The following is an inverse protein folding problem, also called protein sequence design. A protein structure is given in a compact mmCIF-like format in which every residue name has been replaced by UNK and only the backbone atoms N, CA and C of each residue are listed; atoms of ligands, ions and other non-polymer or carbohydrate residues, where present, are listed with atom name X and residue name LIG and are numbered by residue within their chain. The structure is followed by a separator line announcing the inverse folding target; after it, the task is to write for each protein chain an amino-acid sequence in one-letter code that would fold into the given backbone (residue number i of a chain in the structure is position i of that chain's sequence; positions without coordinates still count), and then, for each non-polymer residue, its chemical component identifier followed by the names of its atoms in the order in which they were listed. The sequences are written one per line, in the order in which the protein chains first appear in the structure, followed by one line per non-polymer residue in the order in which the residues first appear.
data_IF_587815393985
#
_entry.id   IF_587815393985
#
_cell.length_a   1.000
_cell.length_b   1.000
_cell.length_c   1.000
_cell.angle_alpha   90.00
_cell.angle_beta   90.00
_cell.angle_gamma   90.00
#
_symmetry.space_group_name_H-M   'P 1'
#
loop_
_entity.id
_entity.type
_entity.pdbx_description
1 polymer ?
#
# COMPACT_ATOMS: atom_id res chain seq x y z
N UNK A 1 15.84 -24.56 -10.06
CA UNK A 1 14.42 -25.14 -9.90
C UNK A 1 13.38 -24.17 -10.72
N UNK A 2 12.27 -24.01 -11.71
CA UNK A 2 11.87 -23.41 -12.07
C UNK A 2 9.80 -23.20 -11.42
N UNK A 3 9.66 -22.77 -11.15
CA UNK A 3 8.17 -22.58 -10.90
C UNK A 3 7.11 -21.53 -12.02
N UNK A 4 5.82 -22.12 -12.48
CA UNK A 4 5.31 -20.68 -12.75
C UNK A 4 3.96 -21.25 -11.98
N UNK A 5 3.23 -20.06 -11.67
CA UNK A 5 1.75 -19.92 -10.98
C UNK A 5 2.26 -21.40 -10.26
N UNK A 6 2.52 -21.77 -9.33
CA UNK A 6 2.18 -23.17 -8.70
C UNK A 6 1.17 -23.05 -7.81
N UNK A 7 0.57 -22.02 -7.33
CA UNK A 7 -0.55 -21.95 -5.91
C UNK A 7 -1.72 -21.57 -6.76
N UNK A 8 -1.90 -21.32 -8.55
CA UNK A 8 -2.97 -20.52 -8.96
C UNK A 8 -4.20 -21.14 -8.75
N UNK A 9 -3.79 -22.36 -9.35
CA UNK A 9 -5.44 -23.33 -9.56
C UNK A 9 -6.59 -23.94 -8.20
N UNK A 10 -5.08 -23.31 -6.89
CA UNK A 10 -5.82 -23.84 -5.52
C UNK A 10 -7.39 -23.00 -5.00
N UNK A 11 -7.91 -23.29 -4.08
CA UNK A 11 -8.73 -22.47 -3.35
C UNK A 11 -8.14 -21.83 -2.04
N UNK A 12 -8.83 -20.83 -1.59
CA UNK A 12 -8.20 -19.81 -0.55
C UNK A 12 -7.34 -20.67 0.40
N UNK A 13 -8.18 -22.09 0.90
CA UNK A 13 -7.65 -22.65 1.94
C UNK A 13 -6.12 -23.32 1.33
N UNK A 14 -6.75 -24.40 0.94
CA UNK A 14 -5.47 -25.13 0.20
C UNK A 14 -4.57 -24.81 -0.17
N UNK A 15 -4.42 -23.15 -0.75
CA UNK A 15 -3.24 -22.60 -1.18
C UNK A 15 -2.54 -22.03 -0.09
N UNK A 16 -3.07 -21.87 1.56
CA UNK A 16 -2.57 -21.51 2.38
C UNK A 16 -1.59 -22.28 3.14
N UNK A 17 -2.00 -23.30 3.21
CA UNK A 17 -1.40 -25.04 3.58
C UNK A 17 -0.47 -25.49 2.67
N UNK A 18 -0.64 -24.97 1.60
CA UNK A 18 0.12 -25.70 0.25
C UNK A 18 1.37 -24.30 0.23
N UNK A 19 1.40 -23.12 0.51
CA UNK A 19 2.12 -22.29 0.19
C UNK A 19 3.05 -22.47 1.75
N UNK A 20 2.62 -22.95 2.81
CA UNK A 20 4.02 -23.36 4.27
C UNK A 20 4.86 -24.49 3.73
N UNK A 21 3.91 -25.04 2.96
CA UNK A 21 4.44 -26.55 2.74
C UNK A 21 5.59 -26.19 1.43
N UNK A 22 5.25 -25.58 0.61
CA UNK A 22 5.93 -24.97 -0.10
C UNK A 22 7.31 -24.75 -0.12
N UNK A 23 6.96 -22.96 1.10
CA UNK A 23 8.17 -22.46 1.85
C UNK A 23 9.24 -23.60 2.21
N UNK A 24 8.89 -24.56 3.24
CA UNK A 24 9.13 -25.13 3.88
C UNK A 24 10.26 -26.20 2.45
N UNK A 25 9.93 -26.56 1.77
CA UNK A 25 10.53 -27.75 0.57
C UNK A 25 11.43 -26.51 -0.41
N UNK A 26 11.07 -25.07 -0.45
CA UNK A 26 12.24 -24.55 -0.99
C UNK A 26 13.41 -24.17 -0.67
N UNK A 27 12.98 -23.97 1.00
CA UNK A 27 13.76 -23.67 1.72
C UNK A 27 15.58 -24.63 2.15
N UNK A 28 14.61 -25.65 1.69
CA UNK A 28 15.58 -27.23 2.51
C UNK A 28 16.53 -27.33 0.48
N UNK A 29 16.17 -27.06 -0.23
CA UNK A 29 16.22 -27.22 -1.58
C UNK A 29 17.91 -26.56 -1.91
N UNK A 30 18.81 -26.87 -2.27
CA UNK A 30 20.25 -27.06 -2.29
C UNK A 30 21.05 -25.76 -3.30
N UNK A 31 19.75 -25.75 -4.72
CA UNK A 31 19.96 -25.25 -5.49
C UNK A 31 19.42 -23.48 -5.88
N UNK A 32 19.78 -22.60 -6.81
CA UNK A 32 18.26 -21.89 -7.11
C UNK A 32 16.63 -22.21 -7.55
N UNK A 33 16.44 -21.21 -7.19
CA UNK A 33 14.64 -21.43 -7.76
C UNK A 33 14.42 -20.20 -8.00
N UNK A 34 13.77 -20.53 -9.22
CA UNK A 34 13.12 -18.73 -9.98
C UNK A 34 11.29 -19.42 -10.22
N UNK A 35 10.89 -18.62 -9.01
CA UNK A 35 9.21 -18.69 -9.03
C UNK A 35 8.67 -17.43 -9.56
N UNK A 36 7.60 -17.76 -10.81
CA UNK A 36 7.02 -16.51 -11.11
C UNK A 36 5.39 -17.13 -10.60
N UNK A 37 5.22 -16.42 -10.21
CA UNK A 37 3.69 -15.47 -9.41
C UNK A 37 3.10 -14.18 -9.63
N UNK A 38 1.68 -14.57 -10.10
CA UNK A 38 1.19 -12.75 -9.54
C UNK A 38 0.52 -12.29 -8.36
N UNK A 39 0.52 -13.53 -7.69
CA UNK A 39 0.21 -13.11 -6.20
C UNK A 39 0.81 -12.68 -5.36
N UNK A 40 0.89 -11.65 -4.90
CA UNK A 40 1.92 -10.62 -3.69
C UNK A 40 1.96 -11.59 -2.68
N UNK A 41 0.77 -12.38 -2.41
CA UNK A 41 1.39 -12.90 -0.80
C UNK A 41 2.72 -14.60 -1.00
N UNK A 42 2.23 -15.12 -2.30
CA UNK A 42 3.38 -15.58 -2.78
C UNK A 42 4.37 -15.38 -2.79
N UNK A 43 4.78 -14.46 -3.84
CA UNK A 43 5.88 -13.47 -4.09
C UNK A 43 7.23 -13.21 -2.32
N UNK A 44 5.66 -12.83 -1.95
CA UNK A 44 6.37 -12.15 -0.18
C UNK A 44 6.64 -13.24 1.04
N UNK A 45 6.12 -14.24 0.66
CA UNK A 45 6.35 -15.07 1.35
C UNK A 45 7.79 -16.49 0.89
N UNK A 46 7.44 -16.92 -0.52
CA UNK A 46 7.93 -17.56 -1.01
C UNK A 46 9.74 -17.25 -0.73
N UNK A 47 9.83 -15.99 -1.41
CA UNK A 47 11.00 -15.45 -1.92
C UNK A 47 12.01 -14.87 -1.19
N UNK A 48 13.13 -15.46 -1.32
CA UNK A 48 14.18 -14.45 -0.23
C UNK A 48 14.03 -12.28 -1.28
N UNK A 49 14.60 -12.60 -2.50
CA UNK A 49 14.68 -11.70 -3.95
C UNK A 49 13.39 -11.27 -4.86
N UNK A 50 12.69 -10.48 -4.30
CA UNK A 50 11.83 -10.56 -6.15
C UNK A 50 12.32 -9.32 -6.45
N UNK A 51 11.60 -9.67 -8.06
CA UNK A 51 12.22 -8.62 -9.21
C UNK A 51 10.46 -8.81 -9.65
N UNK A 52 10.01 -7.42 -9.95
CA UNK A 52 8.76 -6.88 -10.15
C UNK A 52 8.46 -6.64 -11.48
N UNK A 53 7.67 -7.01 -12.39
CA UNK A 53 7.87 -6.47 -14.01
C UNK A 53 6.75 -5.97 -13.88
N UNK A 54 6.63 -4.55 -14.73
CA UNK A 54 5.48 -4.06 -15.37
C UNK A 54 5.54 -3.55 -16.71
N UNK A 55 4.46 -3.59 -17.97
CA UNK A 55 4.51 -3.50 -19.00
C UNK A 55 6.06 -3.93 -19.62
N UNK A 56 6.12 -5.06 -19.20
CA UNK A 56 7.41 -5.80 -19.82
C UNK A 56 9.35 -5.60 -19.19
N UNK A 57 8.89 -4.66 -18.79
CA UNK A 57 10.16 -4.08 -18.02
C UNK A 57 10.48 -4.02 -16.57
N UNK A 58 11.68 -4.67 -15.23
CA UNK A 58 11.87 -4.47 -14.32
C UNK A 58 11.74 -3.16 -13.87
N UNK A 59 10.57 -2.94 -12.89
CA UNK A 59 10.15 -1.71 -12.23
C UNK A 59 10.41 -1.37 -11.04
N UNK A 60 11.02 -2.81 -10.01
CA UNK A 60 11.24 -2.72 -8.80
C UNK A 60 12.24 -3.89 -8.51
N UNK A 61 13.38 -4.14 -7.82
CA UNK A 61 13.64 -5.33 -7.21
C UNK A 61 14.70 -5.67 -5.93
N UNK A 62 14.06 -6.51 -4.82
CA UNK A 62 14.86 -6.26 -3.72
C UNK A 62 13.98 -7.57 -2.90
N UNK A 63 13.85 -7.43 -1.48
CA UNK A 63 13.39 -8.34 -0.40
C UNK A 63 12.17 -7.55 -0.38
N UNK A 64 11.59 -8.77 0.06
CA UNK A 64 9.92 -8.40 0.80
C UNK A 64 9.76 -7.04 1.79
N UNK A 65 11.04 -6.77 2.45
CA UNK A 65 11.16 -5.88 3.14
C UNK A 65 10.92 -4.37 2.47
N UNK A 66 12.16 -4.27 2.09
CA UNK A 66 12.52 -3.28 0.99
C UNK A 66 11.05 -3.11 0.29
N UNK A 67 10.82 -4.12 -0.33
CA UNK A 67 9.41 -3.54 -1.69
C UNK A 67 8.46 -2.75 -0.95
N UNK A 68 8.54 -3.55 0.36
CA UNK A 68 7.35 -3.54 1.20
C UNK A 68 7.21 -1.82 1.53
N UNK A 69 8.39 -1.68 2.38
CA UNK A 69 8.80 -0.44 3.04
C UNK A 69 8.85 0.85 2.20
N UNK A 70 9.44 0.50 0.31
CA UNK A 70 9.23 1.50 0.03
C UNK A 70 9.16 1.28 -1.64
N UNK A 71 7.99 1.20 -1.76
CA UNK A 71 7.38 1.17 -3.42
C UNK A 71 7.97 2.52 -4.49
N UNK A 72 8.15 1.75 -5.71
CA UNK A 72 8.01 2.90 -6.65
C UNK A 72 7.25 2.93 -7.62
N UNK A 73 6.29 2.26 -7.68
CA UNK A 73 5.27 2.37 -9.13
C UNK A 73 4.12 2.37 -7.96
N UNK A 74 2.90 2.96 -8.68
CA UNK A 74 1.61 2.61 -8.31
C UNK A 74 1.02 1.12 -7.91
N UNK A 75 1.93 0.59 -8.49
CA UNK A 75 1.28 -0.62 -9.18
C UNK A 75 2.21 -1.68 -7.90
N UNK A 76 3.02 -1.01 -7.86
CA UNK A 76 3.74 -2.23 -6.39
C UNK A 76 3.01 -1.47 -4.95
N UNK A 77 2.78 -0.31 -5.06
CA UNK A 77 2.12 0.35 -3.76
C UNK A 77 0.88 -0.34 -3.96
N UNK A 78 0.23 -0.35 -4.56
CA UNK A 78 -1.29 -1.48 -4.96
C UNK A 78 -1.19 -3.02 -4.31
N UNK A 79 -0.36 -3.51 -4.58
CA UNK A 79 0.27 -4.87 -4.66
C UNK A 79 0.61 -5.15 -2.84
N UNK A 80 1.55 -4.14 -2.14
CA UNK A 80 1.31 -3.75 -1.04
C UNK A 80 0.76 -3.64 -0.08
N UNK A 81 -0.41 -3.29 -0.55
CA UNK A 81 -1.50 -2.42 -0.23
C UNK A 81 -1.34 -0.85 0.28
N UNK A 82 -0.78 0.18 -0.13
CA UNK A 82 -0.05 1.50 0.40
C UNK A 82 -0.85 2.35 -0.52
N UNK A 83 -1.24 3.92 0.19
CA UNK A 83 -1.51 4.87 -0.78
C UNK A 83 0.28 4.64 -1.24
N UNK A 84 0.03 5.72 -2.44
CA UNK A 84 1.72 6.29 -2.35
C UNK A 84 1.38 7.48 -3.48
N UNK A 85 2.32 8.75 -3.76
CA UNK A 85 2.34 10.03 -4.06
C UNK A 85 3.68 10.00 -4.40
N UNK A 86 3.90 10.73 -5.52
CA UNK A 86 4.88 11.25 -6.29
C UNK A 86 5.16 12.73 -6.04
N UNK A 87 6.21 13.82 -5.39
CA UNK A 87 6.08 14.91 -5.34
C UNK A 87 7.72 15.29 -5.27
N UNK A 88 8.05 16.43 -4.70
CA UNK A 88 9.60 17.21 -4.62
C UNK A 88 9.60 17.49 -3.18
N UNK A 89 10.25 17.02 -2.47
CA UNK A 89 11.08 17.08 -1.14
C UNK A 89 11.76 18.27 -0.29
N UNK A 90 10.97 18.83 0.08
CA UNK A 90 12.07 19.75 0.79
C UNK A 90 12.14 20.23 2.78
N UNK A 91 13.01 18.91 3.20
CA UNK A 91 12.48 18.45 4.73
C UNK A 91 11.69 17.40 4.99
N UNK A 92 10.35 17.85 5.79
CA UNK A 92 9.47 16.67 6.25
C UNK A 92 8.45 17.05 5.13
N UNK A 93 8.49 17.98 3.89
CA UNK A 93 7.07 18.48 3.13
C UNK A 93 7.72 18.36 1.95
N UNK A 94 6.87 17.52 1.59
CA UNK A 94 6.68 16.99 -0.05
C UNK A 94 5.55 17.16 -0.63
N UNK A 95 5.84 18.02 -1.87
CA UNK A 95 4.77 18.95 -2.59
C UNK A 95 4.60 18.38 -4.34
N UNK A 96 3.03 17.30 -3.96
CA UNK A 96 2.76 17.05 -5.20
C UNK A 96 2.92 17.99 -6.17
N UNK A 97 2.98 16.95 -7.70
CA UNK A 97 2.74 17.15 -8.76
C UNK A 97 1.08 18.94 -8.71
N UNK A 98 0.05 18.59 -8.27
CA UNK A 98 -1.34 19.53 -8.08
C UNK A 98 -1.03 20.44 -6.75
N UNK A 99 0.28 20.60 -6.38
CA UNK A 99 0.55 21.45 -5.58
C UNK A 99 -0.01 21.26 -3.86
N UNK A 100 -0.91 19.77 -3.74
CA UNK A 100 -0.86 19.23 -2.21
C UNK A 100 0.04 19.07 -1.85
N UNK A 101 0.40 19.06 -0.42
CA UNK A 101 1.64 19.04 0.36
C UNK A 101 1.35 17.95 1.46
N UNK A 102 1.95 17.16 1.34
CA UNK A 102 2.03 16.16 2.62
C UNK A 102 3.32 16.19 3.47
N UNK A 103 3.15 16.15 5.14
CA UNK A 103 3.88 16.09 6.13
C UNK A 103 5.01 14.61 6.25
N UNK A 104 5.79 14.08 5.72
CA UNK A 104 6.21 13.07 6.66
C UNK A 104 7.43 12.80 7.59
N UNK A 105 7.56 11.50 8.76
CA UNK A 105 8.24 11.84 9.12
C UNK A 105 9.54 11.82 9.08
N UNK A 106 9.87 11.31 7.99
CA UNK A 106 11.00 11.18 7.05
C UNK A 106 11.76 13.06 6.61
N UNK A 107 13.07 13.34 6.30
CA UNK A 107 13.23 14.25 5.73
C UNK A 107 13.67 13.84 4.62
N UNK A 108 13.56 14.15 3.07
CA UNK A 108 13.87 14.09 2.13
C UNK A 108 13.68 15.31 1.31
N UNK A 109 14.93 15.11 0.11
CA UNK A 109 15.47 16.52 -0.77
C UNK A 109 15.08 15.94 -2.17
N UNK A 110 14.48 16.73 -3.22
CA UNK A 110 14.36 16.91 -4.39
C UNK A 110 13.05 15.51 -4.78
N UNK A 111 12.91 15.14 -5.83
CA UNK A 111 12.33 14.08 -6.20
C UNK A 111 12.08 12.36 -5.13
N UNK A 112 10.87 12.85 -4.77
CA UNK A 112 10.43 11.81 -3.17
C UNK A 112 8.86 10.82 -3.65
N UNK A 113 8.57 9.78 -2.93
CA UNK A 113 7.80 9.46 -2.95
C UNK A 113 7.49 9.60 -1.37
N UNK A 114 6.26 9.52 -1.16
CA UNK A 114 5.11 9.30 -0.08
C UNK A 114 4.32 8.26 -0.14
N UNK A 115 4.55 7.68 0.71
CA UNK A 115 3.78 6.60 1.20
C UNK A 115 2.98 6.09 2.87
N UNK A 116 1.29 5.52 2.82
CA UNK A 116 1.06 5.75 4.19
C UNK A 116 0.02 4.39 4.00
N UNK A 117 0.23 3.87 4.92
CA UNK A 117 -1.21 2.41 4.94
C UNK A 117 -2.38 2.80 5.25
N UNK A 118 -3.30 2.30 4.70
CA UNK A 118 -4.56 3.04 3.97
C UNK A 118 -5.23 2.81 5.84
N UNK A 119 -4.74 1.48 6.89
CA UNK A 119 -5.06 1.74 8.22
C UNK A 119 -4.20 3.14 9.11
N UNK A 120 -3.94 3.85 8.53
CA UNK A 120 -3.05 4.90 9.08
C UNK A 120 -4.58 6.45 8.43
N UNK A 121 -5.34 6.08 7.78
CA UNK A 121 -6.17 7.07 7.28
C UNK A 121 -7.64 7.28 8.60
N UNK A 122 -7.64 8.30 8.75
CA UNK A 122 -8.57 8.32 10.05
C UNK A 122 -9.92 9.60 9.37
N UNK A 123 -11.07 9.19 9.52
CA UNK A 123 -12.31 9.92 8.75
C UNK A 123 -12.94 10.37 9.58
N UNK A 124 -13.47 11.35 9.46
CA UNK A 124 -14.27 12.91 10.62
C UNK A 124 -15.17 13.10 9.38
N UNK A 125 -16.32 13.45 10.35
CA UNK A 125 -17.46 14.17 9.74
C UNK A 125 -17.33 15.75 9.38
N UNK A 126 -16.01 16.41 10.13
CA UNK A 126 -15.65 17.11 10.03
C UNK A 126 -13.94 17.62 10.39
N UNK A 127 -13.87 18.85 9.90
CA UNK A 127 -12.47 19.07 9.57
C UNK A 127 -11.74 19.14 11.35
N UNK A 128 -11.05 18.16 11.39
CA UNK A 128 -10.69 17.58 12.72
C UNK A 128 -9.31 18.35 13.28
N UNK A 129 -9.71 18.50 14.66
CA UNK A 129 -8.46 19.47 15.47
C UNK A 129 -7.44 18.84 15.81
N UNK A 130 -6.39 19.42 15.95
CA UNK A 130 -5.52 18.79 16.74
C UNK A 130 -4.07 18.58 16.46
N UNK A 131 -3.38 17.06 16.30
CA UNK A 131 -2.11 17.03 15.91
C UNK A 131 -1.74 16.10 14.49
N UNK A 132 -2.75 15.73 14.20
CA UNK A 132 -2.96 15.81 12.35
C UNK A 132 -2.53 16.39 11.53
N UNK A 133 -1.43 16.65 10.69
CA UNK A 133 -0.55 17.05 9.89
C UNK A 133 -0.75 17.20 8.41
N UNK A 134 -1.80 16.52 8.03
CA UNK A 134 -2.27 16.27 6.92
C UNK A 134 -3.61 15.75 6.81
N UNK A 135 -4.36 16.97 6.68
CA UNK A 135 -5.87 16.60 6.34
C UNK A 135 -6.66 17.83 5.27
N UNK A 136 -7.81 16.55 4.58
CA UNK A 136 -8.05 17.50 3.59
C UNK A 136 -9.59 17.10 3.51
N UNK A 137 -10.48 17.65 2.67
CA UNK A 137 -11.80 17.17 2.35
C UNK A 137 -11.88 16.44 1.44
N UNK A 138 -12.57 15.38 1.47
CA UNK A 138 -12.75 14.47 0.23
C UNK A 138 -13.84 13.89 0.03
N UNK A 139 -14.12 13.16 -1.34
CA UNK A 139 -15.81 12.38 -1.29
C UNK A 139 -15.36 11.08 -1.13
N UNK A 140 -15.89 10.34 -0.84
CA UNK A 140 -16.16 8.78 -0.65
C UNK A 140 -16.63 8.26 -2.26
N UNK A 141 -15.79 7.44 -2.50
CA UNK A 141 -16.42 6.62 -4.29
C UNK A 141 -16.96 5.47 -4.05
N UNK A 142 -16.03 4.87 -3.13
CA UNK A 142 -16.34 3.24 -3.13
C UNK A 142 -16.26 2.78 -1.84
N UNK A 143 -16.98 1.67 -1.40
CA UNK A 143 -16.85 0.66 -0.26
C UNK A 143 -16.82 -0.53 -0.62
N UNK A 144 -15.50 -1.31 0.02
CA UNK A 144 -15.12 -2.52 -0.46
C UNK A 144 -15.04 -3.58 1.20
N UNK A 145 -15.38 -5.02 0.73
CA UNK A 145 -15.21 -6.04 2.00
C UNK A 145 -13.25 -6.06 2.17
N UNK A 146 -12.53 -6.11 3.10
CA UNK A 146 -11.53 -5.81 3.34
C UNK A 146 -11.20 -7.12 4.36
N UNK A 147 -10.92 -8.39 4.34
CA UNK A 147 -10.97 -9.16 5.72
C UNK A 147 -12.18 -8.76 6.64
N UNK A 148 -11.84 -8.52 7.21
CA UNK A 148 -12.93 -8.01 8.64
C UNK A 148 -13.12 -6.79 8.79
N UNK A 149 -12.49 -5.80 7.80
CA UNK A 149 -12.69 -4.50 7.75
C UNK A 149 -13.47 -4.16 7.19
N UNK A 150 -13.31 -2.61 6.33
CA UNK A 150 -13.79 -2.29 4.86
C UNK A 150 -12.93 -1.47 4.33
N UNK A 151 -12.42 -1.29 2.84
CA UNK A 151 -11.81 -0.47 2.25
C UNK A 151 -13.18 0.54 1.95
N UNK A 152 -12.44 1.69 2.15
CA UNK A 152 -12.84 2.86 1.34
C UNK A 152 -11.99 3.42 0.53
N UNK A 153 -11.96 3.91 -0.54
CA UNK A 153 -11.99 5.02 -1.85
C UNK A 153 -12.71 6.08 -1.80
N UNK A 154 -11.63 6.96 -1.61
CA UNK A 154 -12.13 8.69 -0.98
C UNK A 154 -11.01 9.29 -2.54
N UNK A 155 -12.03 10.51 -2.97
CA UNK A 155 -11.53 11.46 -4.11
C UNK A 155 -11.30 12.73 -3.62
N UNK A 156 -10.64 13.85 -3.44
CA UNK A 156 -10.40 14.93 -2.92
C UNK A 156 -9.13 15.56 -3.67
N UNK A 157 -8.37 16.79 -3.03
CA UNK A 157 -6.82 17.05 -3.61
C UNK A 157 -5.62 15.67 -3.95
N UNK A 158 -5.83 14.75 -3.15
CA UNK A 158 -5.36 13.35 -3.49
C UNK A 158 -6.76 12.37 -3.73
N UNK A 159 -6.40 11.01 -4.23
CA UNK A 159 -7.44 10.33 -4.09
C UNK A 159 -6.56 9.36 -3.22
N UNK A 160 -7.30 8.52 -2.04
CA UNK A 160 -6.39 7.55 -1.09
C UNK A 160 -7.67 6.19 -1.05
N UNK A 161 -6.89 5.56 -0.22
CA UNK A 161 -7.75 4.40 0.33
C UNK A 161 -7.53 4.72 1.79
N UNK A 162 -8.90 4.43 2.45
CA UNK A 162 -8.77 3.83 3.79
C UNK A 162 -9.53 2.30 4.21
N UNK A 163 -8.44 1.59 5.69
CA UNK A 163 -9.12 0.69 6.19
C UNK A 163 -10.03 1.23 7.58
N UNK A 164 -11.16 0.90 7.58
CA UNK A 164 -12.16 1.22 9.01
C UNK A 164 -13.30 0.23 9.07
N UNK A 165 -13.47 0.16 10.27
CA UNK A 165 -13.94 -0.68 11.07
C UNK A 165 -15.51 -0.90 10.44
N UNK A 166 -16.15 -2.26 10.41
CA UNK A 166 -17.61 -1.74 10.42
C UNK A 166 -18.62 -0.82 11.16
N UNK A 167 -18.31 -1.04 12.02
CA UNK A 167 -18.64 -0.56 13.45
C UNK A 167 -18.52 1.91 13.13
N UNK A 168 -17.16 1.57 12.61
CA UNK A 168 -16.86 3.07 12.71
C UNK A 168 -17.54 3.22 11.07
N UNK A 169 -17.72 2.65 9.96
CA UNK A 169 -18.64 2.75 8.83
C UNK A 169 -19.87 3.30 8.99
N UNK A 170 -20.57 2.80 10.08
CA UNK A 170 -22.38 3.13 10.44
C UNK A 170 -22.28 4.09 11.17
N UNK A 171 -21.19 4.22 12.09
CA UNK A 171 -21.21 5.38 12.91
C UNK A 171 -20.82 6.45 11.78
N UNK A 172 -20.05 6.74 10.82
CA UNK A 172 -20.22 7.83 9.68
C UNK A 172 -21.09 7.88 8.91
N UNK A 173 -22.08 6.54 8.76
CA UNK A 173 -23.43 6.65 7.72
C UNK A 173 -22.81 6.85 6.34
N UNK A 174 -21.71 5.95 6.25
CA UNK A 174 -21.16 6.21 5.22
C UNK A 174 -21.40 5.40 3.68
N UNK A 175 -21.69 6.08 3.06
CA UNK A 175 -22.48 5.99 1.41
C UNK A 175 -21.51 7.19 0.58
N UNK A 176 -21.50 6.31 -0.69
CA UNK A 176 -20.74 6.88 -2.28
C UNK A 176 -21.66 8.25 -1.93
N UNK A 177 -20.50 9.13 -2.57
CA UNK A 177 -20.84 10.53 -2.32
C UNK A 177 -20.92 11.67 -1.14
N UNK A 178 -20.87 10.81 -0.11
CA UNK A 178 -20.58 11.05 1.24
C UNK A 178 -19.20 12.11 1.29
N UNK A 179 -19.31 13.41 1.92
CA UNK A 179 -18.44 14.45 2.20
C UNK A 179 -17.66 13.83 3.60
N UNK A 180 -16.21 14.02 3.76
CA UNK A 180 -15.88 13.46 4.50
C UNK A 180 -14.43 14.23 4.92
N UNK A 181 -13.91 14.35 6.18
CA UNK A 181 -12.38 14.79 6.49
C UNK A 181 -11.36 13.64 5.90
N UNK A 182 -10.53 13.57 5.85
CA UNK A 182 -9.46 12.73 5.92
C UNK A 182 -8.32 13.31 6.92
N UNK A 183 -7.70 12.30 7.89
CA UNK A 183 -6.69 12.54 8.52
C UNK A 183 -5.14 11.90 8.56
N UNK A 184 -4.37 12.03 8.15
CA UNK A 184 -3.31 11.12 8.62
C UNK A 184 -1.62 11.80 8.97
N UNK A 185 -1.49 11.21 10.19
CA UNK A 185 -0.48 11.95 11.36
C UNK A 185 0.90 11.44 10.53
N UNK A 186 1.44 12.64 10.30
CA UNK A 186 2.74 13.16 9.80
C UNK A 186 3.78 11.27 10.52
N UNK A 187 3.52 11.31 11.58
CA UNK A 187 4.31 10.10 11.88
C UNK A 187 3.85 8.34 11.29
N UNK A 188 2.90 8.43 10.74
CA UNK A 188 2.83 7.38 9.80
C UNK A 188 2.33 7.80 8.37
N UNK A 189 3.14 8.63 7.91
CA UNK A 189 3.38 9.33 6.77
C UNK A 189 5.29 9.09 6.25
N UNK A 190 5.73 8.26 5.30
CA UNK A 190 6.93 8.13 5.14
C UNK A 190 7.57 8.37 3.61
N UNK A 191 8.73 9.24 3.97
CA UNK A 191 9.08 10.14 2.55
C UNK A 191 10.37 9.08 2.30
N UNK A 192 10.60 8.68 0.81
CA UNK A 192 11.81 8.41 0.49
C UNK A 192 12.39 8.93 -1.18
N UNK A 193 13.76 8.98 -1.14
CA UNK A 193 13.50 9.39 -2.33
C UNK A 193 13.43 8.60 -3.73
N UNK A 194 12.55 9.06 -4.81
CA UNK A 194 12.79 8.65 -5.84
C UNK A 194 13.67 7.76 -6.80
N UNK A 195 14.87 7.94 -6.67
CA UNK A 195 16.09 7.45 -7.37
C UNK A 195 16.59 5.84 -6.67
#
# INVERSE_FOLDING_TARGET
LLLDEPLAALDARTRLETRAELHRHLSAHPGATLLVTHDPLDALVLADRLIIIEGGRVVQEGDAATITARPRTDYVAQLVGLNLFRGHGDGHAVRLENGFVLTATDSVQGDAFVAFAPAAVALHPAQPDGSPRNTWPAVLTDIQRHGDNLRVRLDGPIAVAADITPAAAAHLDLAPGRELWVAVKATETRAYPAS
#
